data_IF_925271117132
#
_entry.id   IF_925271117132
#
_cell.length_a   1.000
_cell.length_b   1.000
_cell.length_c   1.000
_cell.angle_alpha   90.00
_cell.angle_beta   90.00
_cell.angle_gamma   90.00
#
_symmetry.space_group_name_H-M   'P 1'
#
loop_
_entity.id
_entity.type
_entity.pdbx_description
1 polymer ?
#
# COMPACT_ATOMS: atom_id res chain seq x y z
N UNK A 1 -5.24 -10.40 -53.52
CA UNK A 1 -4.21 -10.18 -52.14
C UNK A 1 -4.42 -8.96 -51.89
N UNK A 2 -4.49 -8.60 -51.11
CA UNK A 2 -4.93 -7.54 -50.36
C UNK A 2 -3.60 -7.20 -49.41
N UNK A 3 -2.38 -6.51 -49.65
CA UNK A 3 -1.18 -6.03 -48.62
C UNK A 3 -1.66 -5.16 -47.71
N UNK A 4 -1.44 -5.64 -46.59
CA UNK A 4 -1.93 -4.75 -45.52
C UNK A 4 -0.65 -3.79 -45.51
N UNK A 5 -0.70 -2.77 -45.07
CA UNK A 5 -0.06 -1.61 -44.75
C UNK A 5 0.61 -1.92 -43.39
N UNK A 6 1.91 -1.47 -42.93
CA UNK A 6 2.23 -1.25 -41.49
C UNK A 6 1.19 -0.96 -40.50
N UNK A 7 0.88 0.32 -41.27
CA UNK A 7 -0.42 1.07 -40.42
C UNK A 7 -1.96 0.17 -40.13
N UNK A 8 -2.01 -0.35 -41.64
CA UNK A 8 -3.03 -1.68 -41.01
C UNK A 8 -2.72 -2.39 -40.25
N UNK A 9 -1.57 -2.95 -40.31
CA UNK A 9 -1.43 -4.43 -39.11
C UNK A 9 -1.11 -3.72 -37.72
N UNK A 10 -0.71 -2.22 -37.58
CA UNK A 10 -0.38 -1.85 -36.33
C UNK A 10 -2.25 -1.64 -35.78
N UNK A 11 -2.95 -1.15 -36.66
CA UNK A 11 -4.34 -1.06 -36.19
C UNK A 11 -5.46 -2.16 -36.15
N UNK A 12 -4.99 -2.88 -36.30
CA UNK A 12 -5.27 -4.67 -35.97
C UNK A 12 -4.84 -5.38 -34.83
N UNK A 13 -3.39 -4.93 -34.37
CA UNK A 13 -2.95 -5.40 -33.43
C UNK A 13 -3.54 -4.33 -31.87
N UNK A 14 -3.57 -3.48 -32.25
CA UNK A 14 -4.15 -2.44 -30.94
C UNK A 14 -5.91 -2.77 -30.96
N UNK A 15 -6.47 -3.01 -31.70
CA UNK A 15 -7.54 -3.43 -31.92
C UNK A 15 -8.01 -4.77 -31.16
N UNK A 16 -7.35 -5.66 -31.72
CA UNK A 16 -6.65 -6.99 -30.35
C UNK A 16 -6.65 -6.87 -29.03
N UNK A 17 -5.28 -6.14 -29.09
CA UNK A 17 -5.50 -5.24 -27.38
C UNK A 17 -6.14 -4.50 -26.42
N UNK A 18 -6.97 -3.67 -27.39
CA UNK A 18 -8.32 -3.33 -26.75
C UNK A 18 -9.49 -4.27 -26.11
N UNK A 19 -9.44 -5.15 -27.10
CA UNK A 19 -10.53 -5.98 -27.05
C UNK A 19 -10.91 -7.75 -26.32
N UNK A 20 -9.52 -8.36 -26.26
CA UNK A 20 -8.79 -9.28 -26.25
C UNK A 20 -8.66 -9.63 -24.34
N UNK A 21 -9.06 -10.66 -23.83
CA UNK A 21 -8.69 -10.84 -22.49
C UNK A 21 -7.38 -10.64 -22.16
N UNK A 22 -6.87 -10.57 -21.10
CA UNK A 22 -5.38 -9.94 -20.71
C UNK A 22 -4.05 -11.04 -21.32
N UNK A 23 -5.05 -12.26 -20.67
CA UNK A 23 -3.92 -13.06 -21.16
C UNK A 23 -3.66 -13.66 -22.64
N UNK A 24 -4.37 -13.01 -23.71
CA UNK A 24 -4.64 -13.49 -25.18
C UNK A 24 -3.45 -11.94 -25.84
N UNK A 25 -3.25 -10.77 -24.90
CA UNK A 25 -2.75 -9.78 -25.56
C UNK A 25 -1.21 -9.73 -25.80
N UNK A 26 -0.64 -11.00 -25.32
CA UNK A 26 0.75 -11.37 -25.47
C UNK A 26 1.31 -11.25 -27.21
N UNK A 27 0.52 -11.68 -28.20
CA UNK A 27 0.48 -11.58 -29.81
C UNK A 27 0.60 -10.65 -29.99
N UNK A 28 -0.42 -9.39 -29.89
CA UNK A 28 -0.61 -8.28 -30.22
C UNK A 28 0.19 -7.01 -29.88
N UNK A 29 0.73 -6.98 -28.37
CA UNK A 29 1.75 -6.44 -28.23
C UNK A 29 3.26 -6.83 -28.94
N UNK A 30 3.45 -8.11 -28.98
CA UNK A 30 4.59 -8.64 -30.23
C UNK A 30 4.40 -8.39 -31.27
N UNK A 31 2.89 -8.10 -31.76
CA UNK A 31 2.71 -7.47 -32.89
C UNK A 31 3.28 -5.98 -33.54
N UNK A 32 2.61 -5.39 -32.62
CA UNK A 32 3.57 -4.24 -32.63
C UNK A 32 4.52 -3.99 -32.24
N UNK A 33 5.65 -4.85 -31.60
CA UNK A 33 7.16 -4.87 -31.30
C UNK A 33 7.85 -4.75 -32.19
N UNK A 34 7.32 -5.80 -33.33
CA UNK A 34 7.65 -6.50 -34.38
C UNK A 34 7.85 -5.63 -35.72
N UNK A 35 6.13 -4.41 -35.60
CA UNK A 35 5.94 -3.32 -36.92
C UNK A 35 7.30 -2.46 -36.52
N UNK A 36 7.70 -1.68 -34.98
CA UNK A 36 7.97 -0.94 -34.48
C UNK A 36 9.60 -1.06 -35.30
N UNK A 37 10.16 -2.31 -34.73
CA UNK A 37 11.41 -2.40 -34.89
C UNK A 37 12.08 -3.09 -36.22
N UNK A 38 10.79 -3.14 -37.32
CA UNK A 38 11.05 -3.15 -38.36
C UNK A 38 12.07 -1.57 -39.27
N UNK A 39 11.43 -0.64 -38.49
CA UNK A 39 11.64 1.06 -39.07
C UNK A 39 10.78 1.12 -40.09
N UNK A 40 9.81 0.20 -40.24
CA UNK A 40 8.75 0.86 -40.96
C UNK A 40 7.19 1.94 -40.85
N UNK A 41 7.35 2.31 -38.93
CA UNK A 41 7.07 3.07 -38.67
C UNK A 41 7.05 3.56 -37.55
N UNK A 42 7.42 4.91 -37.88
CA UNK A 42 8.01 5.93 -36.32
C UNK A 42 6.88 6.26 -35.61
N UNK A 43 7.59 5.94 -34.05
CA UNK A 43 6.87 6.14 -32.93
C UNK A 43 5.39 7.03 -33.26
N UNK A 44 5.79 8.35 -33.32
CA UNK A 44 4.24 9.41 -33.48
C UNK A 44 3.21 8.53 -34.81
N UNK A 45 3.99 7.99 -35.49
CA UNK A 45 3.25 7.60 -36.94
C UNK A 45 1.97 6.23 -35.92
N UNK A 46 2.58 5.69 -35.25
CA UNK A 46 1.83 4.57 -34.29
C UNK A 46 1.04 5.66 -33.34
N UNK A 47 1.30 6.21 -32.57
CA UNK A 47 0.55 7.00 -31.66
C UNK A 47 -0.30 7.64 -32.32
N UNK A 48 -0.31 8.25 -33.16
CA UNK A 48 -1.26 9.11 -34.11
C UNK A 48 -2.29 7.80 -34.77
N UNK A 49 -1.73 6.10 -35.22
CA UNK A 49 -2.97 5.38 -35.61
C UNK A 49 -3.79 4.64 -34.89
N UNK A 50 -2.76 4.83 -33.47
CA UNK A 50 -3.71 4.61 -32.25
C UNK A 50 -5.37 5.44 -31.69
N UNK A 51 -4.49 6.76 -32.07
CA UNK A 51 -5.75 7.59 -31.60
C UNK A 51 -6.41 7.95 -32.64
N UNK A 52 -6.27 7.70 -34.02
CA UNK A 52 -7.46 7.66 -35.01
C UNK A 52 -8.52 6.53 -34.96
N UNK A 53 -7.56 5.37 -34.15
CA UNK A 53 -8.92 4.09 -34.01
C UNK A 53 -9.59 4.25 -32.86
N UNK A 54 -9.45 4.90 -31.83
CA UNK A 54 -10.04 5.46 -30.27
C UNK A 54 -9.38 3.92 -29.64
N UNK A 55 -7.87 3.84 -29.97
CA UNK A 55 -7.22 2.45 -29.24
C UNK A 55 -6.05 3.42 -28.06
N UNK A 56 -5.76 4.66 -28.19
CA UNK A 56 -4.53 5.46 -27.81
C UNK A 56 -5.37 5.06 -26.15
N UNK A 57 -6.56 5.77 -25.81
CA UNK A 57 -7.33 5.61 -24.22
C UNK A 57 -6.95 4.23 -23.33
N UNK A 58 -7.40 3.64 -24.41
CA UNK A 58 -7.50 1.98 -23.66
C UNK A 58 -6.24 1.60 -23.50
N UNK A 59 -5.34 1.68 -24.61
CA UNK A 59 -3.93 1.05 -24.12
C UNK A 59 -2.97 2.13 -22.51
N UNK A 60 -3.39 3.14 -22.93
CA UNK A 60 -2.70 4.15 -21.75
C UNK A 60 -3.24 3.93 -20.48
N UNK A 61 -5.01 3.50 -20.31
CA UNK A 61 -5.25 2.87 -19.29
C UNK A 61 -4.71 1.56 -18.31
N UNK A 62 -4.40 0.88 -20.09
CA UNK A 62 -4.16 -0.68 -19.54
C UNK A 62 -2.40 -0.54 -19.27
N UNK A 63 -1.56 0.26 -19.41
CA UNK A 63 -0.38 0.75 -19.15
C UNK A 63 0.25 1.54 -18.18
N UNK A 64 -1.25 2.25 -17.59
CA UNK A 64 -1.10 3.16 -16.74
C UNK A 64 -0.14 2.89 -15.24
N UNK A 65 -0.27 2.01 -15.07
CA UNK A 65 1.02 1.47 -13.72
C UNK A 65 2.76 1.46 -14.59
N UNK A 66 2.75 1.52 -15.63
CA UNK A 66 3.98 1.86 -16.24
C UNK A 66 4.03 3.26 -16.57
N UNK A 67 3.07 3.80 -16.76
CA UNK A 67 3.02 5.58 -17.41
C UNK A 67 2.57 6.47 -16.05
N UNK A 68 1.80 6.18 -15.07
CA UNK A 68 1.82 7.01 -13.67
C UNK A 68 2.35 6.39 -12.41
N UNK A 69 3.57 6.86 -12.55
CA UNK A 69 4.51 6.22 -11.53
C UNK A 69 4.66 6.88 -10.22
N UNK A 70 3.63 8.11 -10.14
CA UNK A 70 3.37 8.78 -8.98
C UNK A 70 2.31 7.83 -8.33
N UNK A 71 1.79 7.50 -8.82
CA UNK A 71 0.50 7.37 -8.67
C UNK A 71 -1.04 8.32 -8.42
N UNK A 72 -1.08 9.53 -8.75
CA UNK A 72 -1.49 10.50 -8.92
C UNK A 72 -2.93 10.30 -9.46
N UNK A 73 -3.15 9.26 -10.54
CA UNK A 73 -4.52 9.02 -11.21
C UNK A 73 -4.44 10.26 -12.47
N UNK A 74 -2.80 10.54 -12.92
CA UNK A 74 -2.85 11.50 -13.83
C UNK A 74 -1.46 11.16 -14.13
N UNK A 75 -1.28 11.32 -15.47
CA UNK A 75 -0.02 11.31 -16.98
C UNK A 75 1.01 12.74 -16.84
N UNK A 76 1.67 13.39 -15.79
CA UNK A 76 2.38 14.21 -15.93
C UNK A 76 4.02 14.39 -16.56
N UNK A 77 4.34 15.54 -17.16
CA UNK A 77 5.80 15.41 -18.29
C UNK A 77 6.86 14.85 -17.61
N UNK A 78 7.19 14.93 -16.92
CA UNK A 78 8.73 13.74 -15.89
C UNK A 78 8.21 12.51 -16.27
N UNK A 79 6.82 12.15 -15.95
CA UNK A 79 6.71 10.66 -15.93
C UNK A 79 6.60 10.28 -17.36
N UNK A 80 5.79 10.73 -18.19
CA UNK A 80 5.48 10.30 -19.55
C UNK A 80 7.36 10.48 -20.09
N UNK A 81 8.12 11.48 -19.87
CA UNK A 81 9.40 11.62 -19.92
C UNK A 81 10.88 10.19 -19.89
N UNK A 82 10.20 10.26 -18.64
CA UNK A 82 10.99 9.05 -17.65
C UNK A 82 10.87 7.60 -18.63
N UNK A 83 9.49 7.14 -18.86
CA UNK A 83 9.08 6.04 -19.55
C UNK A 83 9.28 6.17 -21.07
N UNK A 84 9.26 7.48 -21.69
CA UNK A 84 10.07 6.91 -23.14
C UNK A 84 11.46 7.05 -23.02
N UNK A 85 12.11 6.97 -21.92
CA UNK A 85 13.47 7.19 -22.00
C UNK A 85 14.07 5.97 -21.38
N UNK A 86 13.80 5.29 -20.65
CA UNK A 86 13.45 3.93 -19.72
C UNK A 86 14.42 2.68 -20.62
N UNK A 87 15.12 2.38 -19.86
CA UNK A 87 15.71 0.90 -21.37
C UNK A 87 15.14 -0.38 -20.71
N UNK A 88 13.88 0.06 -19.09
CA UNK A 88 13.30 -1.20 -19.25
C UNK A 88 11.60 -1.09 -19.79
N UNK A 89 11.16 0.00 -20.19
CA UNK A 89 10.40 0.48 -20.72
C UNK A 89 9.86 -0.65 -22.08
N UNK A 90 8.97 -1.07 -22.31
CA UNK A 90 8.62 -1.84 -23.82
C UNK A 90 8.45 -0.63 -24.33
N UNK A 91 8.67 -1.44 -26.13
CA UNK A 91 8.19 -0.15 -27.48
C UNK A 91 7.11 0.79 -26.99
N UNK A 92 5.62 -0.40 -26.95
CA UNK A 92 4.32 0.07 -26.59
C UNK A 92 4.45 1.26 -25.34
N UNK A 93 4.51 1.03 -24.13
CA UNK A 93 4.94 1.98 -23.00
C UNK A 93 5.45 3.41 -23.38
N UNK A 94 6.29 2.97 -24.41
CA UNK A 94 7.79 4.51 -24.88
C UNK A 94 6.56 5.31 -25.44
N UNK A 95 6.43 4.68 -27.31
CA UNK A 95 5.29 4.59 -27.50
C UNK A 95 4.60 5.88 -27.27
N UNK A 96 3.36 5.57 -26.15
CA UNK A 96 2.19 5.75 -25.23
C UNK A 96 3.20 7.31 -24.42
N UNK A 97 3.84 6.97 -24.17
CA UNK A 97 4.75 8.00 -23.17
C UNK A 97 5.30 8.88 -24.21
N UNK A 98 5.40 8.54 -25.59
CA UNK A 98 6.28 10.18 -26.38
C UNK A 98 5.28 10.69 -26.95
N UNK A 99 3.81 10.26 -27.03
CA UNK A 99 3.12 10.81 -27.77
C UNK A 99 1.77 11.41 -26.76
N UNK A 100 1.58 11.31 -25.37
CA UNK A 100 1.26 12.03 -24.05
C UNK A 100 1.96 12.94 -23.99
N UNK A 101 2.86 12.85 -24.15
CA UNK A 101 4.30 13.76 -23.66
C UNK A 101 4.37 14.93 -24.25
N UNK A 102 4.08 14.74 -25.73
CA UNK A 102 4.12 15.97 -26.84
C UNK A 102 2.56 16.69 -26.34
N UNK A 103 1.21 15.70 -26.23
CA UNK A 103 0.15 16.55 -25.68
C UNK A 103 0.09 17.36 -24.71
N UNK A 104 1.15 16.66 -23.28
CA UNK A 104 0.60 17.42 -22.55
C UNK A 104 1.72 18.53 -22.60
N UNK A 105 3.24 18.71 -23.32
CA UNK A 105 3.60 19.71 -23.74
C UNK A 105 2.87 20.60 -24.57
N UNK A 106 2.30 20.49 -25.26
CA UNK A 106 0.99 21.07 -26.23
C UNK A 106 0.42 22.52 -25.25
N UNK A 107 -0.09 21.59 -24.14
CA UNK A 107 -0.90 21.91 -23.02
C UNK A 107 -0.04 22.79 -22.19
N UNK A 108 1.54 22.89 -22.22
CA UNK A 108 2.08 24.25 -21.20
C UNK A 108 1.85 22.76 -19.85
N UNK A 109 2.43 21.48 -20.16
CA UNK A 109 2.42 20.60 -18.99
C UNK A 109 1.29 20.72 -18.05
N UNK A 110 0.20 20.69 -18.55
CA UNK A 110 -0.77 20.34 -17.59
C UNK A 110 -1.29 18.99 -18.06
N UNK A 111 -1.14 18.40 -16.56
CA UNK A 111 -1.55 17.02 -16.60
C UNK A 111 -2.79 16.35 -17.50
N UNK A 112 -2.38 15.01 -18.17
CA UNK A 112 -3.63 14.39 -18.25
C UNK A 112 -4.00 13.56 -17.23
N UNK A 113 -5.19 13.46 -17.30
CA UNK A 113 -6.12 12.46 -16.77
C UNK A 113 -6.36 11.02 -17.61
N UNK A 114 -6.92 9.74 -17.00
CA UNK A 114 -7.76 9.02 -17.44
C UNK A 114 -8.94 9.05 -17.90
N UNK A 115 -9.31 10.26 -17.16
CA UNK A 115 -10.96 10.42 -17.71
C UNK A 115 -11.31 11.20 -18.94
N UNK A 116 -9.94 12.29 -18.69
CA UNK A 116 -9.77 13.22 -20.04
C UNK A 116 -9.31 12.12 -21.71
N UNK A 117 -8.47 11.17 -21.15
CA UNK A 117 -8.26 10.34 -22.26
C UNK A 117 -9.44 9.68 -22.86
N UNK A 118 -10.50 8.78 -21.62
CA UNK A 118 -11.70 8.45 -22.11
C UNK A 118 -12.34 9.34 -23.02
N UNK A 119 -12.91 10.89 -22.65
CA UNK A 119 -13.47 11.53 -23.30
C UNK A 119 -12.85 11.94 -24.50
N UNK A 120 -11.24 11.87 -24.83
CA UNK A 120 -11.28 12.04 -26.45
C UNK A 120 -11.48 11.26 -27.24
N UNK A 121 -10.87 9.55 -26.83
CA UNK A 121 -11.63 8.54 -27.93
C UNK A 121 -12.76 8.19 -27.98
N UNK A 122 -13.70 9.38 -27.65
CA UNK A 122 -15.03 8.89 -28.38
C UNK A 122 -15.56 7.65 -27.78
N UNK A 123 -14.88 6.56 -27.10
CA UNK A 123 -15.31 5.46 -26.72
C UNK A 123 -16.90 5.53 -25.88
N UNK A 124 -17.71 4.93 -25.91
CA UNK A 124 -19.08 4.55 -25.59
C UNK A 124 -19.05 4.10 -23.93
N UNK A 125 -19.35 4.93 -22.78
CA UNK A 125 -19.48 4.58 -21.32
C UNK A 125 -20.67 3.62 -21.48
N UNK A 126 -19.87 2.35 -21.53
CA UNK A 126 -21.09 1.10 -21.77
C UNK A 126 -20.42 0.26 -20.72
N UNK A 127 -21.05 -0.38 -19.27
CA UNK A 127 -20.35 -1.23 -18.31
C UNK A 127 -19.88 -2.62 -19.01
N UNK A 128 -18.96 -3.41 -18.80
CA UNK A 128 -18.05 -4.63 -19.07
C UNK A 128 -19.11 -5.63 -18.42
N UNK A 129 -19.11 -6.38 -19.87
CA UNK A 129 -20.43 -7.18 -19.14
C UNK A 129 -20.25 -8.87 -18.93
N UNK A 130 -20.73 -8.83 -17.84
CA UNK A 130 -19.52 -10.02 -16.84
C UNK A 130 -19.81 -9.51 -14.97
N UNK A 131 -20.52 -8.26 -14.38
CA UNK A 131 -20.79 -8.51 -13.16
C UNK A 131 -21.98 -8.92 -12.97
N UNK A 132 -21.92 -9.79 -11.63
CA UNK A 132 -22.92 -10.40 -11.47
C UNK A 132 -24.21 -8.95 -10.44
N UNK A 133 -25.47 -9.41 -11.02
CA UNK A 133 -26.05 -8.12 -10.14
C UNK A 133 -26.40 -7.86 -9.17
N UNK A 134 -25.20 -7.60 -8.44
CA UNK A 134 -25.31 -6.77 -7.17
C UNK A 134 -25.03 -5.46 -7.87
N UNK A 135 -26.20 -4.10 -7.01
CA UNK A 135 -26.85 -3.30 -7.22
C UNK A 135 -25.60 -2.16 -6.08
N UNK A 136 -24.30 -2.15 -6.33
CA UNK A 136 -23.66 -0.89 -5.79
C UNK A 136 -23.72 0.47 -5.25
N UNK A 137 -25.07 0.74 -5.91
CA UNK A 137 -25.63 1.97 -6.16
C UNK A 137 -26.23 2.97 -4.77
N UNK A 138 -25.61 1.88 -3.58
CA UNK A 138 -26.41 2.39 -2.30
C UNK A 138 -25.08 2.97 -1.75
N UNK A 139 -23.66 2.76 -1.46
CA UNK A 139 -23.23 3.25 -1.55
C UNK A 139 -21.91 4.41 -2.15
N UNK A 140 -22.43 5.86 -1.80
CA UNK A 140 -21.68 6.96 -2.45
C UNK A 140 -20.55 7.15 -2.80
N UNK A 141 -20.47 7.38 -4.31
CA UNK A 141 -19.11 6.96 -4.88
C UNK A 141 -17.48 6.41 -3.96
N UNK A 142 -17.64 5.35 -3.94
CA UNK A 142 -16.34 4.31 -4.05
C UNK A 142 -15.66 4.48 -2.94
N UNK A 143 -16.01 4.85 -1.79
CA UNK A 143 -15.58 4.45 -0.31
C UNK A 143 -15.85 3.31 0.21
N UNK A 144 -15.08 2.65 1.27
CA UNK A 144 -14.86 1.58 1.42
C UNK A 144 -15.91 1.26 2.68
N UNK A 145 -16.92 0.67 2.76
CA UNK A 145 -18.11 0.85 3.42
C UNK A 145 -17.26 0.05 5.17
N UNK A 146 -18.12 0.60 5.98
CA UNK A 146 -18.17 0.41 7.35
C UNK A 146 -18.11 -1.08 7.59
N UNK A 147 -18.64 -2.01 6.64
CA UNK A 147 -18.99 -3.35 7.45
C UNK A 147 -17.57 -3.99 6.16
N UNK A 148 -17.45 -3.33 5.16
CA UNK A 148 -15.69 -3.74 4.52
C UNK A 148 -14.51 -3.65 6.01
N UNK A 149 -14.64 -2.49 6.02
CA UNK A 149 -13.51 -2.09 7.22
C UNK A 149 -13.35 -3.02 8.45
N UNK A 150 -15.18 -3.02 9.09
CA UNK A 150 -15.20 -4.29 9.77
C UNK A 150 -14.28 -5.54 9.86
N UNK A 151 -14.96 -6.15 8.60
CA UNK A 151 -14.50 -7.35 8.36
C UNK A 151 -12.80 -7.61 8.07
N UNK A 152 -11.95 -6.34 7.64
CA UNK A 152 -10.72 -6.29 7.26
C UNK A 152 -9.63 -6.26 8.60
N UNK A 153 -10.87 -5.59 9.75
CA UNK A 153 -9.99 -4.97 11.48
C UNK A 153 -10.32 -6.73 12.05
N UNK A 154 -11.24 -7.07 11.40
CA UNK A 154 -11.41 -8.35 12.52
C UNK A 154 -10.41 -9.96 11.88
N UNK A 155 -10.08 -9.68 10.37
CA UNK A 155 -9.66 -10.75 9.75
C UNK A 155 -8.29 -10.38 9.65
N UNK A 156 -7.78 -9.36 10.10
CA UNK A 156 -6.42 -8.54 9.63
C UNK A 156 -4.98 -9.80 9.75
N UNK A 157 -5.06 -10.08 10.68
CA UNK A 157 -3.86 -11.12 11.06
C UNK A 157 -4.09 -12.57 9.83
N UNK A 158 -5.17 -12.49 9.56
CA UNK A 158 -5.17 -13.94 8.77
C UNK A 158 -4.89 -13.48 7.27
N UNK A 159 -5.21 -12.62 6.58
CA UNK A 159 -5.14 -11.50 5.66
C UNK A 159 -3.99 -11.70 5.01
N UNK A 160 -3.10 -10.88 6.60
CA UNK A 160 -1.57 -10.57 6.25
C UNK A 160 -0.85 -11.91 6.40
N UNK A 161 -0.64 -12.48 5.03
CA UNK A 161 -0.03 -14.00 4.70
C UNK A 161 1.11 -14.27 5.17
N UNK A 162 2.11 -13.03 4.95
CA UNK A 162 3.46 -13.25 5.06
C UNK A 162 3.85 -12.30 6.53
N UNK A 163 3.01 -12.33 7.32
CA UNK A 163 2.96 -11.92 8.82
C UNK A 163 3.74 -10.62 8.79
N UNK A 164 4.07 -9.68 8.02
CA UNK A 164 4.61 -8.51 7.99
C UNK A 164 3.88 -7.31 8.69
N UNK A 165 2.87 -7.91 9.25
CA UNK A 165 2.01 -6.22 9.29
C UNK A 165 1.63 -5.21 8.63
N UNK A 166 1.48 -5.87 7.64
CA UNK A 166 0.77 -4.72 6.12
C UNK A 166 -0.15 -5.97 5.50
N UNK A 167 -0.91 -5.41 4.82
CA UNK A 167 -1.98 -6.18 3.88
C UNK A 167 -2.38 -5.90 2.64
N UNK A 168 -1.53 -6.80 1.70
CA UNK A 168 -1.41 -6.04 0.17
C UNK A 168 -2.88 -6.66 -0.74
N UNK A 169 -3.41 -5.99 -1.51
CA UNK A 169 -4.13 -6.40 -2.50
C UNK A 169 -4.12 -7.77 -3.23
N UNK A 170 -2.90 -8.29 -3.20
CA UNK A 170 -2.69 -9.51 -3.36
C UNK A 170 -2.89 -10.27 -2.43
N UNK A 171 -2.29 -10.32 -1.18
CA UNK A 171 -2.87 -10.95 0.04
C UNK A 171 -4.37 -11.26 0.47
N UNK A 172 -5.44 -10.23 0.08
CA UNK A 172 -6.48 -10.16 0.32
C UNK A 172 -6.90 -11.01 -1.16
N UNK A 173 -6.84 -11.17 -2.13
CA UNK A 173 -6.97 -12.36 -2.99
C UNK A 173 -6.94 -13.61 -2.65
N UNK A 174 -5.36 -13.41 -2.38
CA UNK A 174 -5.16 -15.03 -1.86
C UNK A 174 -5.86 -15.32 -0.92
N UNK A 175 -6.12 -14.85 0.27
CA UNK A 175 -7.13 -15.36 1.03
C UNK A 175 -8.61 -15.93 0.73
N UNK A 176 -9.05 -14.83 0.00
CA UNK A 176 -10.39 -15.04 -0.57
C UNK A 176 -10.16 -16.35 -1.45
N UNK A 177 -9.25 -16.53 -2.35
CA UNK A 177 -8.88 -17.41 -3.44
C UNK A 177 -9.04 -19.28 -2.24
N UNK A 178 -8.33 -19.00 -1.00
CA UNK A 178 -7.89 -20.20 -0.20
C UNK A 178 -9.28 -20.73 0.62
N UNK A 179 -10.07 -19.51 0.30
CA UNK A 179 -10.98 -19.61 1.54
C UNK A 179 -12.87 -19.94 0.54
N UNK A 180 -12.55 -20.04 -0.68
CA UNK A 180 -13.27 -19.47 -1.69
C UNK A 180 -14.74 -20.55 -0.86
N UNK A 181 -14.38 -21.66 -0.40
CA UNK A 181 -15.32 -23.02 -0.23
C UNK A 181 -15.86 -22.88 0.86
N UNK A 182 -15.43 -22.20 1.85
CA UNK A 182 -15.93 -21.62 3.63
C UNK A 182 -16.13 -20.34 3.42
N UNK A 183 -16.15 -18.79 2.53
CA UNK A 183 -16.66 -18.00 2.65
C UNK A 183 -17.78 -17.90 2.56
N UNK A 184 -19.03 -17.01 2.81
CA UNK A 184 -19.71 -16.31 2.56
C UNK A 184 -20.02 -15.57 1.09
N UNK A 185 -20.69 -15.82 0.31
CA UNK A 185 -21.19 -14.72 -0.66
C UNK A 185 -20.88 -13.37 -0.31
N UNK A 186 -21.66 -13.10 0.57
CA UNK A 186 -21.07 -11.32 1.45
C UNK A 186 -20.06 -10.96 1.87
N UNK A 187 -19.14 -11.97 2.25
CA UNK A 187 -17.66 -12.04 2.70
C UNK A 187 -16.87 -12.14 1.77
N UNK A 188 -17.54 -12.79 0.99
CA UNK A 188 -16.27 -12.72 -0.43
C UNK A 188 -16.33 -11.28 -1.73
N UNK A 189 -17.36 -10.45 -1.04
CA UNK A 189 -17.65 -9.26 -1.61
C UNK A 189 -17.73 -8.25 -0.97
N UNK A 190 -17.20 -8.22 0.10
CA UNK A 190 -16.16 -7.32 1.39
C UNK A 190 -14.63 -7.25 0.82
N UNK A 191 -13.98 -8.67 0.38
CA UNK A 191 -13.20 -8.65 0.26
C UNK A 191 -12.52 -8.34 -0.93
N UNK A 192 -13.34 -8.59 -2.05
CA UNK A 192 -13.64 -8.06 -3.57
C UNK A 192 -13.30 -6.28 -3.30
N UNK A 193 -14.38 -5.77 -2.67
CA UNK A 193 -14.16 -4.51 -2.57
C UNK A 193 -13.28 -4.07 -1.82
N UNK A 194 -12.70 -4.64 -0.93
CA UNK A 194 -11.66 -4.07 0.17
C UNK A 194 -9.86 -4.56 -0.47
N UNK A 195 -10.15 -5.62 -1.41
CA UNK A 195 -8.93 -5.63 -2.61
C UNK A 195 -8.92 -4.63 -3.78
N UNK A 196 -10.00 -4.18 -3.72
CA UNK A 196 -10.27 -3.16 -5.01
C UNK A 196 -10.35 -1.44 -4.62
N UNK A 197 -9.61 -1.37 -3.29
CA UNK A 197 -9.17 0.09 -2.59
C UNK A 197 -8.67 -0.02 -1.47
N UNK A 198 -7.11 -1.21 -1.87
CA UNK A 198 -6.08 -1.16 -0.88
C UNK A 198 -5.61 -0.48 -1.08
N UNK A 199 -4.96 0.64 -2.19
CA UNK A 199 -4.37 1.67 -2.42
C UNK A 199 -5.07 3.12 -1.78
N UNK A 200 -6.74 3.12 -1.59
CA UNK A 200 -7.07 4.45 -0.76
C UNK A 200 -7.18 4.09 0.40
N UNK A 201 -6.72 2.59 1.31
CA UNK A 201 -6.56 2.87 2.58
C UNK A 201 -5.07 3.36 2.87
N UNK A 202 -4.07 2.96 2.14
CA UNK A 202 -2.82 3.24 2.23
C UNK A 202 -2.65 4.74 2.51
N UNK A 203 -3.49 6.09 1.41
CA UNK A 203 -3.37 7.21 1.36
C UNK A 203 -4.02 7.48 2.72
N UNK A 204 -4.67 6.84 3.47
CA UNK A 204 -5.44 7.26 4.47
C UNK A 204 -4.69 7.62 5.50
N UNK A 205 -3.72 7.15 6.13
CA UNK A 205 -2.95 7.66 7.26
C UNK A 205 -1.58 7.39 6.84
N UNK A 206 -1.23 8.14 6.11
CA UNK A 206 0.05 8.52 5.63
C UNK A 206 1.30 8.68 6.82
N UNK A 207 1.62 7.43 7.34
CA UNK A 207 2.49 7.51 8.33
C UNK A 207 3.84 7.25 7.76
N UNK A 208 3.91 6.84 6.53
CA UNK A 208 5.07 6.32 5.52
C UNK A 208 5.43 7.14 4.52
N UNK A 209 6.65 7.88 5.32
CA UNK A 209 7.68 8.82 4.79
C UNK A 209 8.68 8.42 3.90
N UNK A 210 8.45 7.64 2.56
CA UNK A 210 9.32 7.19 1.86
C UNK A 210 9.05 6.28 0.52
N UNK A 211 9.26 7.28 -0.76
CA UNK A 211 9.44 6.12 -2.13
C UNK A 211 9.49 4.80 -2.31
N UNK A 212 9.29 4.21 -1.56
CA UNK A 212 9.98 2.64 -1.29
C UNK A 212 8.62 1.98 -0.80
N UNK A 213 7.38 2.63 0.20
CA UNK A 213 6.73 1.58 0.94
C UNK A 213 5.80 1.11 0.40
N UNK A 214 4.67 -0.05 0.69
CA UNK A 214 4.06 -1.28 0.64
C UNK A 214 3.17 -1.42 0.02
N UNK A 215 2.54 -1.48 -1.40
CA UNK A 215 1.08 -1.20 -2.39
C UNK A 215 -0.10 -2.36 -1.20
N UNK A 216 -0.41 -1.92 0.14
CA UNK A 216 -1.28 -2.28 0.98
C UNK A 216 -1.50 -1.38 2.57
N UNK A 217 -2.47 -2.03 3.30
CA UNK A 217 -3.02 -1.71 4.24
C UNK A 217 -2.45 -1.78 5.62
N UNK A 218 -2.09 -1.00 6.50
CA UNK A 218 -1.83 -1.43 7.95
C UNK A 218 -3.18 -1.68 8.93
N UNK A 219 -2.97 -1.45 10.10
CA UNK A 219 -4.09 -1.86 11.29
C UNK A 219 -4.80 -0.28 11.44
N UNK A 220 -3.58 0.56 11.63
CA UNK A 220 -3.29 2.23 11.63
C UNK A 220 -4.76 2.96 10.44
N UNK A 221 -4.07 2.65 8.76
CA UNK A 221 -4.83 2.76 8.09
C UNK A 221 -6.67 2.42 7.86
N UNK A 222 -7.06 1.02 8.92
CA UNK A 222 -8.37 0.44 8.89
C UNK A 222 -8.76 1.25 10.04
N UNK A 223 -8.09 2.01 10.81
CA UNK A 223 -8.55 2.84 12.38
C UNK A 223 -9.36 4.32 11.39
N UNK A 224 -8.10 5.16 10.64
CA UNK A 224 -7.79 6.29 10.50
C UNK A 224 -9.22 6.50 9.44
N UNK A 225 -9.67 5.49 8.25
CA UNK A 225 -10.85 5.67 7.76
C UNK A 225 -11.63 4.98 7.96
N UNK A 226 -11.89 4.04 9.33
CA UNK A 226 -13.07 4.11 10.35
C UNK A 226 -13.00 5.47 10.87
N UNK A 227 -12.41 5.68 11.68
CA UNK A 227 -12.76 7.01 12.20
C UNK A 227 -13.30 8.04 11.31
N UNK A 228 -12.63 8.34 10.27
CA UNK A 228 -13.44 9.59 9.09
C UNK A 228 -14.70 9.25 8.73
N UNK A 229 -15.19 7.84 8.45
CA UNK A 229 -16.34 7.59 8.41
C UNK A 229 -17.22 7.80 9.58
N UNK A 230 -16.78 7.09 10.55
CA UNK A 230 -17.63 7.62 11.68
C UNK A 230 -17.85 8.94 12.11
N UNK A 231 -16.88 10.27 11.81
CA UNK A 231 -17.36 11.55 11.77
C UNK A 231 -17.53 11.74 10.17
N UNK A 232 -17.79 11.70 9.36
CA UNK A 232 -18.71 12.11 8.42
C UNK A 232 -20.37 11.53 8.63
N UNK A 233 -20.45 10.27 8.94
CA UNK A 233 -21.85 10.11 9.85
C UNK A 233 -22.05 10.47 10.78
N UNK A 234 -21.45 11.19 11.88
CA UNK A 234 -22.06 11.65 12.88
C UNK A 234 -22.43 13.38 12.28
N UNK A 235 -21.75 13.90 11.23
CA UNK A 235 -21.99 15.17 10.63
C UNK A 235 -23.00 14.98 9.79
N UNK A 236 -23.64 14.24 9.23
CA UNK A 236 -24.72 13.46 8.28
C UNK A 236 -25.98 13.51 9.50
N UNK A 237 -25.80 12.57 10.52
CA UNK A 237 -26.79 12.48 11.38
C UNK A 237 -26.74 13.01 12.30
N UNK A 238 -26.32 14.82 12.84
CA UNK A 238 -26.28 15.77 13.41
C UNK A 238 -27.78 16.50 13.04
N UNK A 239 -27.75 15.85 11.58
CA UNK A 239 -28.77 16.67 10.48
C UNK A 239 -29.83 16.02 10.54
N UNK A 240 -29.60 14.48 10.27
CA UNK A 240 -31.13 13.90 10.85
C UNK A 240 -31.93 13.01 11.59
N UNK A 241 -30.85 13.63 12.87
CA UNK A 241 -31.86 13.46 14.71
C UNK A 241 -31.87 11.50 14.85
N UNK A 242 -31.07 10.48 14.71
CA UNK A 242 -31.03 8.80 14.80
C UNK A 242 -30.06 8.65 15.45
N UNK A 243 -30.63 7.80 16.22
CA UNK A 243 -29.49 6.89 17.56
C UNK A 243 -28.98 6.06 17.04
N UNK A 244 -27.84 6.32 17.44
CA UNK A 244 -26.25 5.74 17.42
C UNK A 244 -25.74 4.54 18.20
N UNK A 245 -25.65 3.37 17.23
CA UNK A 245 -25.11 1.84 18.02
C UNK A 245 -24.75 1.26 17.04
N UNK A 246 -24.29 1.14 15.95
CA UNK A 246 -23.69 0.67 15.06
C UNK A 246 -22.36 0.64 14.93
N UNK A 247 -21.40 1.97 14.55
CA UNK A 247 -20.31 2.76 14.23
C UNK A 247 -19.54 2.39 15.63
N UNK A 248 -20.16 2.84 16.85
CA UNK A 248 -19.47 3.00 18.37
C UNK A 248 -19.26 1.50 18.96
N UNK A 249 -19.77 0.24 18.04
CA UNK A 249 -19.46 -1.13 18.35
C UNK A 249 -18.46 -1.50 17.73
N UNK A 250 -17.49 -0.95 16.61
CA UNK A 250 -16.71 -1.70 15.85
C UNK A 250 -15.52 -0.49 16.44
N UNK A 251 -15.82 0.49 16.30
CA UNK A 251 -14.73 1.52 17.19
C UNK A 251 -14.47 0.66 18.51
N UNK A 252 -15.38 0.46 19.66
CA UNK A 252 -15.06 -0.02 20.66
C UNK A 252 -13.55 -1.41 20.99
N UNK A 253 -13.76 -2.00 19.94
CA UNK A 253 -12.43 -3.03 20.50
C UNK A 253 -11.49 -2.81 19.56
N UNK A 254 -11.79 -1.70 18.79
CA UNK A 254 -10.07 -1.21 18.15
C UNK A 254 -9.70 0.22 18.87
N UNK A 255 -10.75 0.90 19.61
CA UNK A 255 -9.51 1.66 20.27
C UNK A 255 -8.59 1.02 21.37
N UNK A 256 -9.64 0.37 22.75
CA UNK A 256 -8.69 -0.43 23.46
C UNK A 256 -7.22 -1.08 22.86
N UNK A 257 -6.87 -1.87 21.42
CA UNK A 257 -5.56 -1.77 21.05
C UNK A 257 -5.10 -1.04 20.81
N UNK A 258 -5.85 0.22 20.00
CA UNK A 258 -5.39 1.47 19.05
C UNK A 258 -4.48 2.00 20.00
N UNK A 259 -5.44 2.28 20.86
CA UNK A 259 -5.13 3.46 22.22
C UNK A 259 -3.83 3.04 23.09
N UNK A 260 -4.24 1.38 23.31
CA UNK A 260 -2.72 0.86 23.83
C UNK A 260 -1.80 0.86 23.00
N UNK A 261 -1.23 0.72 21.79
CA UNK A 261 -0.47 0.91 20.95
C UNK A 261 0.12 2.20 20.82
N UNK A 262 -0.84 3.18 20.40
CA UNK A 262 -0.70 4.42 20.49
C UNK A 262 0.32 5.20 21.79
N UNK A 263 -0.52 4.91 23.01
CA UNK A 263 0.41 4.75 24.29
C UNK A 263 1.81 4.42 24.73
N UNK A 264 1.60 2.79 23.94
CA UNK A 264 3.08 2.18 23.73
C UNK A 264 4.28 3.14 23.12
N UNK A 265 3.71 3.59 21.94
CA UNK A 265 4.57 4.51 20.77
C UNK A 265 4.63 5.75 21.49
N UNK A 266 4.18 6.05 21.77
CA UNK A 266 4.28 7.55 23.25
C UNK A 266 5.37 7.60 24.14
N UNK A 267 5.17 6.22 25.04
CA UNK A 267 6.33 6.09 25.73
C UNK A 267 7.90 5.63 25.47
N UNK A 268 7.88 4.92 24.04
CA UNK A 268 9.01 4.67 23.34
C UNK A 268 9.63 6.16 23.09
N UNK A 269 8.96 6.79 22.77
CA UNK A 269 9.45 8.61 22.24
C UNK A 269 9.38 9.35 23.15
N UNK A 270 9.52 9.16 24.44
CA UNK A 270 9.36 10.12 25.49
C UNK A 270 10.33 10.03 26.57
N UNK A 271 11.55 10.65 26.66
CA UNK A 271 12.45 10.49 27.56
C UNK A 271 12.63 10.47 29.20
N UNK A 272 11.01 11.14 29.28
CA UNK A 272 11.04 10.59 30.90
C UNK A 272 10.23 9.67 31.22
N UNK A 273 10.16 8.75 30.07
CA UNK A 273 9.55 7.24 30.25
C UNK A 273 10.93 6.36 31.01
N UNK A 274 10.60 5.59 32.21
CA UNK A 274 11.47 4.73 32.37
C UNK A 274 11.67 3.55 31.63
N UNK A 275 13.04 3.05 31.57
CA UNK A 275 13.69 1.75 30.88
C UNK A 275 12.81 0.80 31.30
N UNK A 276 11.64 0.09 31.94
CA UNK A 276 10.93 -1.07 32.66
C UNK A 276 9.60 -0.41 32.01
N UNK A 277 8.82 0.84 31.52
CA UNK A 277 7.75 1.46 31.01
C UNK A 277 8.32 1.19 29.60
N UNK A 278 9.35 1.57 28.99
CA UNK A 278 9.85 1.19 27.44
C UNK A 278 9.28 -0.21 27.22
N UNK A 279 10.60 -0.76 28.20
CA UNK A 279 10.11 -2.21 27.68
C UNK A 279 8.63 -2.83 27.81
N UNK A 280 8.12 -2.40 28.72
CA UNK A 280 6.78 -3.13 28.93
C UNK A 280 5.81 -2.34 27.39
N UNK A 281 6.27 -1.18 26.95
CA UNK A 281 5.93 -0.90 25.67
C UNK A 281 6.04 -1.87 24.27
N UNK A 282 7.64 -1.88 24.79
CA UNK A 282 7.83 -3.20 23.51
C UNK A 282 6.98 -4.00 23.67
N UNK A 283 6.74 -4.97 24.24
CA UNK A 283 5.80 -6.04 24.74
C UNK A 283 4.67 -5.97 24.43
N UNK A 284 3.92 -4.84 24.49
CA UNK A 284 2.49 -4.14 24.06
C UNK A 284 2.55 -4.59 22.70
N UNK A 285 3.41 -3.55 21.88
CA UNK A 285 3.28 -3.76 20.36
C UNK A 285 3.63 -4.41 19.60
N UNK A 286 4.46 -5.80 20.32
CA UNK A 286 4.58 -6.59 19.23
C UNK A 286 3.36 -8.07 19.98
N UNK A 287 3.16 -7.52 21.12
CA UNK A 287 1.70 -8.55 21.11
C UNK A 287 0.26 -8.24 20.22
N UNK A 288 0.76 -6.92 19.58
CA UNK A 288 -0.28 -6.36 19.38
C UNK A 288 -0.18 -6.67 17.36
N UNK A 289 0.93 -7.50 17.41
CA UNK A 289 1.25 -7.60 16.05
C UNK A 289 2.46 -6.76 15.33
N UNK A 290 2.53 -5.65 16.14
CA UNK A 290 3.58 -4.76 15.56
C UNK A 290 5.12 -4.91 15.79
N UNK A 291 5.71 -5.24 14.38
CA UNK A 291 7.28 -5.71 14.48
C UNK A 291 8.62 -4.56 14.60
N UNK A 292 7.74 -3.33 13.85
CA UNK A 292 8.53 -2.64 13.17
C UNK A 292 7.74 -1.04 13.63
N UNK A 293 8.55 0.31 14.02
CA UNK A 293 7.83 0.97 14.88
C UNK A 293 8.66 2.24 14.29
N UNK A 294 8.39 3.83 13.71
CA UNK A 294 9.30 4.93 13.62
C UNK A 294 8.94 5.73 14.71
N UNK A 295 10.02 6.16 15.93
CA UNK A 295 9.58 6.49 16.98
C UNK A 295 10.98 8.28 16.85
N UNK A 296 10.42 9.02 17.53
CA UNK A 296 11.18 10.32 17.90
C UNK A 296 12.02 10.26 19.09
N UNK A 297 13.41 10.18 18.75
CA UNK A 297 14.18 10.14 19.75
C UNK A 297 14.37 12.32 20.43
N UNK A 298 15.01 12.10 21.58
CA UNK A 298 15.18 13.16 22.15
C UNK A 298 15.77 14.31 21.81
N UNK A 299 17.04 14.19 20.31
CA UNK A 299 17.24 14.98 19.48
C UNK A 299 16.21 15.64 18.80
N UNK A 300 15.27 14.45 18.44
CA UNK A 300 14.06 15.13 17.53
C UNK A 300 14.08 14.69 15.94
N UNK A 301 15.67 13.49 16.14
CA UNK A 301 15.49 13.03 15.02
C UNK A 301 14.66 11.43 14.99
N UNK A 302 13.93 11.30 13.83
CA UNK A 302 12.96 10.17 13.63
C UNK A 302 14.39 8.97 13.99
N UNK A 303 13.45 7.87 14.19
CA UNK A 303 14.40 6.49 14.20
C UNK A 303 13.48 5.49 13.72
N UNK A 304 13.87 4.41 12.81
CA UNK A 304 12.88 3.30 12.22
C UNK A 304 13.49 1.94 13.50
N UNK A 305 12.64 1.34 13.83
CA UNK A 305 12.98 0.81 15.09
C UNK A 305 12.51 -0.85 14.50
N UNK A 306 13.21 -1.77 14.80
CA UNK A 306 12.16 -3.15 14.93
C UNK A 306 12.53 -3.54 16.55
N UNK A 307 11.15 -4.47 16.59
CA UNK A 307 10.94 -5.06 17.91
C UNK A 307 11.00 -6.12 18.13
N UNK A 308 10.87 -6.87 19.29
CA UNK A 308 11.07 -8.23 19.26
C UNK A 308 11.16 -9.15 20.62
N UNK A 309 10.26 -9.68 20.47
CA UNK A 309 10.14 -10.77 22.01
C UNK A 309 10.34 -12.24 21.65
N UNK A 310 10.90 -12.68 21.68
CA UNK A 310 11.84 -14.35 21.71
C UNK A 310 11.66 -15.10 23.10
N UNK A 311 10.73 -16.21 22.63
CA UNK A 311 11.04 -17.39 23.80
C UNK A 311 12.47 -17.62 24.05
N UNK A 312 13.28 -17.80 25.16
CA UNK A 312 14.67 -18.17 25.49
C UNK A 312 14.83 -19.85 24.79
N UNK A 313 13.15 -20.47 25.17
CA UNK A 313 13.27 -21.99 24.55
C UNK A 313 12.23 -22.02 23.85
N UNK A 314 12.04 -22.86 23.18
CA UNK A 314 10.50 -23.53 22.98
C UNK A 314 9.54 -23.97 24.45
N UNK A 315 8.00 -23.11 24.27
CA UNK A 315 7.30 -23.62 25.86
C UNK A 315 7.80 -22.77 27.06
N UNK A 316 9.22 -21.95 26.97
CA UNK A 316 9.68 -21.19 28.20
C UNK A 316 8.63 -20.26 28.38
N UNK A 317 8.09 -19.77 29.72
CA UNK A 317 7.11 -18.34 29.82
C UNK A 317 8.07 -17.53 29.93
N UNK A 318 9.87 -17.79 29.66
CA UNK A 318 10.84 -16.40 29.82
C UNK A 318 11.47 -15.67 28.13
N UNK A 319 11.07 -15.02 27.91
CA UNK A 319 11.22 -14.33 26.96
C UNK A 319 12.73 -13.12 26.64
N UNK A 320 13.25 -13.16 25.56
CA UNK A 320 14.13 -11.39 25.75
C UNK A 320 13.29 -11.13 24.82
N UNK A 321 13.51 -9.54 25.63
CA UNK A 321 12.73 -8.16 24.71
C UNK A 321 13.85 -7.46 24.14
N UNK A 322 13.32 -7.38 23.20
CA UNK A 322 14.83 -6.46 22.34
C UNK A 322 13.90 -5.01 21.32
N UNK A 323 15.16 -4.20 21.63
CA UNK A 323 14.39 -3.20 20.45
C UNK A 323 15.75 -3.12 19.40
N UNK A 324 16.03 -2.94 18.22
CA UNK A 324 16.94 -2.70 17.19
C UNK A 324 16.79 -1.02 16.58
N UNK A 325 17.37 -0.09 16.28
CA UNK A 325 17.65 0.85 15.69
C UNK A 325 18.87 0.88 14.54
N UNK A 326 18.33 1.14 13.28
CA UNK A 326 18.65 1.10 11.97
C UNK A 326 19.69 2.46 12.03
N UNK A 327 20.80 2.22 12.39
CA UNK A 327 21.99 3.57 12.08
C UNK A 327 22.19 3.98 10.69
N UNK A 328 22.60 5.22 10.38
CA UNK A 328 22.86 5.74 9.00
C UNK A 328 23.49 4.98 8.27
N UNK A 329 24.07 3.87 7.90
CA UNK A 329 24.70 2.75 7.57
C UNK A 329 23.73 1.88 7.15
N UNK A 330 22.83 1.78 7.51
CA UNK A 330 21.45 0.59 7.18
C UNK A 330 21.84 -0.19 8.28
N UNK A 331 22.31 -0.42 9.18
CA UNK A 331 23.05 -1.54 10.43
C UNK A 331 22.22 -0.82 11.39
N UNK A 332 21.63 -2.39 11.64
CA UNK A 332 20.92 -2.77 13.21
C UNK A 332 21.89 -2.58 14.13
N UNK A 333 21.86 -2.06 15.04
CA UNK A 333 21.85 -1.88 16.75
C UNK A 333 21.13 -2.01 17.63
N UNK A 334 21.68 -3.12 18.69
CA UNK A 334 20.44 -3.08 19.94
C UNK A 334 20.67 -1.58 20.44
N UNK A 335 19.03 -1.32 21.03
CA UNK A 335 19.02 0.13 21.61
C UNK A 335 18.35 -0.32 22.78
N UNK A 336 17.65 -1.36 23.06
CA UNK A 336 17.26 -1.35 24.52
C UNK A 336 16.70 -3.01 24.73
N UNK A 337 17.50 -3.95 25.62
CA UNK A 337 17.05 -5.68 25.86
C UNK A 337 16.92 -5.87 27.30
N UNK A 338 15.93 -6.93 27.02
CA UNK A 338 15.72 -6.92 28.73
C UNK A 338 15.50 -8.94 28.50
N UNK A 339 15.34 -9.49 29.52
CA UNK A 339 15.20 -10.62 29.86
C UNK A 339 13.41 -10.20 30.86
N UNK A 340 12.37 -10.70 30.33
CA UNK A 340 11.35 -10.92 31.07
C UNK A 340 10.64 -12.23 31.19
N UNK A 341 10.15 -12.99 32.43
CA UNK A 341 9.00 -13.77 32.85
C UNK A 341 7.49 -13.61 33.23
N UNK A 342 7.33 -12.52 32.36
CA UNK A 342 5.66 -12.02 32.36
C UNK A 342 5.57 -10.82 33.07
N UNK A 343 5.97 -11.18 34.71
CA UNK A 343 6.11 -10.29 35.72
C UNK A 343 6.92 -8.89 35.67
N UNK A 344 7.62 -9.05 34.86
CA UNK A 344 9.04 -8.05 35.03
C UNK A 344 9.62 -7.94 34.00
N UNK A 345 11.35 -7.15 34.29
CA UNK A 345 12.11 -7.42 33.22
C UNK A 345 13.50 -7.53 34.35
N UNK A 346 14.66 -8.46 33.39
CA UNK A 346 15.72 -8.43 34.26
C UNK A 346 16.98 -8.31 33.51
N UNK A 347 17.85 -7.96 33.68
CA UNK A 347 19.25 -7.69 32.72
C UNK A 347 19.75 -8.75 32.78
N UNK A 348 20.16 -8.89 31.30
CA UNK A 348 20.85 -10.30 30.78
C UNK A 348 22.40 -10.68 31.14
N UNK A 349 23.09 -11.33 31.31
CA UNK A 349 24.34 -11.91 31.45
C UNK A 349 25.18 -12.25 30.65
N UNK A 350 26.60 -11.83 30.51
CA UNK A 350 27.78 -11.51 29.34
C UNK A 350 28.06 -13.17 29.45
N UNK A 351 28.90 -13.54 28.96
CA UNK A 351 29.35 -14.95 28.61
C UNK A 351 30.49 -15.35 30.40
N UNK A 352 30.53 -14.23 30.67
CA UNK A 352 31.54 -14.41 32.20
C UNK A 352 30.52 -13.47 33.03
N UNK A 353 29.50 -13.69 33.17
CA UNK A 353 28.35 -13.67 34.18
C UNK A 353 28.08 -12.03 34.63
N UNK A 354 29.17 -11.39 34.17
CA UNK A 354 28.89 -9.69 34.56
C UNK A 354 27.35 -9.29 33.71
N UNK A 355 26.71 -8.43 34.10
CA UNK A 355 25.53 -8.35 34.21
C UNK A 355 25.35 -6.99 32.67
N UNK A 356 24.45 -6.89 31.84
CA UNK A 356 24.71 -6.26 30.41
C UNK A 356 23.36 -5.22 31.08
N UNK A 357 23.73 -3.83 30.56
CA UNK A 357 22.91 -2.83 30.70
C UNK A 357 21.67 -3.35 30.03
N UNK A 358 20.11 -2.23 30.13
CA UNK A 358 19.60 -2.65 29.66
C UNK A 358 19.32 -1.88 28.27
N UNK A 359 20.06 -0.59 28.30
CA UNK A 359 20.28 0.04 26.99
C UNK A 359 21.52 -0.54 26.14
N UNK A 360 22.13 -0.43 24.69
CA UNK A 360 22.84 -0.41 24.12
C UNK A 360 23.62 0.37 23.84
N UNK A 361 24.64 0.00 24.81
CA UNK A 361 26.04 0.88 25.39
C UNK A 361 26.82 0.88 23.82
N UNK A 362 26.79 0.08 22.65
CA UNK A 362 27.11 0.88 21.56
C UNK A 362 26.08 1.69 20.68
N UNK A 363 25.23 2.17 20.58
CA UNK A 363 24.73 2.46 20.77
C UNK A 363 24.44 4.50 21.15
N UNK A 364 24.61 4.22 22.51
CA UNK A 364 24.79 4.93 23.38
C UNK A 364 26.28 6.02 23.11
N UNK A 365 27.81 5.09 22.62
CA UNK A 365 28.37 6.02 22.12
C UNK A 365 28.10 6.53 20.90
N UNK A 366 27.14 6.57 19.88
CA UNK A 366 26.84 7.17 19.01
C UNK A 366 26.02 8.06 19.02
N UNK A 367 25.32 8.11 19.82
CA UNK A 367 23.98 8.66 20.13
C UNK A 367 23.80 8.96 22.11
N UNK A 368 24.94 9.94 22.26
CA UNK A 368 24.75 10.18 23.59
C UNK A 368 23.38 10.64 24.15
N UNK A 369 22.70 11.31 23.50
CA UNK A 369 21.39 12.20 23.83
C UNK A 369 20.37 11.26 24.05
N UNK A 370 20.76 10.41 23.65
CA UNK A 370 19.50 9.34 22.66
C UNK A 370 18.33 8.97 24.48
N UNK A 371 17.49 8.60 23.93
CA UNK A 371 15.79 8.33 24.75
C UNK A 371 15.98 6.87 25.33
N UNK A 372 16.69 6.59 25.03
CA UNK A 372 17.41 4.73 25.38
C UNK A 372 18.38 4.82 26.54
N UNK A 373 18.46 6.19 27.31
CA UNK A 373 19.71 6.38 28.30
C UNK A 373 19.25 6.13 30.00
N UNK A 374 20.11 5.02 30.12
CA UNK A 374 19.88 4.95 32.03
C UNK A 374 19.90 5.95 32.79
#
# INVERSE_FOLDING_TARGET
>A
MVEFTAKDRAADAAYELATSPRDEIAGAREELNQIWQSGNLPAHEIGQALEENGLLAPLALYDSENLDTDHNGSFSYPELLSASLSEESDTLTKTLAEHLASDVAARNYEEVTPAELRTRSGAPVDPIPGELDFDPSTAPDGQIGVDELAYANEHFDALDGDNNSFVTAEEVDEYRSNHADSLSAEDAAKLQDLSSQTDKLDDGADDEYGWWENNGFTRDDLHAAATEMADDLNEERAIAGEDSTSAESILSTADDDTVASNDALAKLSNPDSSTEEQLAAIKTLVEAGQTTATIRDSDGTSLTVRLEVQPIAPGSDRSFVHMFAVDENGRETVVLRALTDGDGFAQQRDANGNFISYAGSRWLEGHPNSVFGE
#
